data_IF_274868357204
#
_entry.id   IF_274868357204
#
_cell.length_a   1.000
_cell.length_b   1.000
_cell.length_c   1.000
_cell.angle_alpha   90.00
_cell.angle_beta   90.00
_cell.angle_gamma   90.00
#
_symmetry.space_group_name_H-M   'P 1'
#
loop_
_entity.id
_entity.type
_entity.pdbx_description
1 polymer ?
#
# COMPACT_ATOMS: atom_id res chain seq x y z
N UNK A 1 -19.59 10.35 -11.17
CA UNK A 1 -18.61 9.76 -11.14
C UNK A 1 -17.86 9.08 -12.52
N UNK A 2 -16.34 9.22 -13.14
CA UNK A 2 -16.05 8.84 -14.04
C UNK A 2 -16.08 7.49 -14.25
N UNK A 3 -16.70 6.99 -15.03
CA UNK A 3 -16.86 5.42 -15.99
C UNK A 3 -15.98 5.10 -16.90
N UNK A 4 -14.67 4.52 -16.77
CA UNK A 4 -14.03 4.09 -17.99
C UNK A 4 -13.87 2.45 -17.82
N UNK A 5 -14.03 1.93 -19.22
CA UNK A 5 -14.39 0.29 -19.69
C UNK A 5 -15.52 -0.44 -18.76
N UNK A 6 -16.55 0.67 -17.86
CA UNK A 6 -17.60 -0.01 -17.16
C UNK A 6 -17.42 -0.15 -15.82
N UNK A 7 -16.00 0.49 -15.53
CA UNK A 7 -15.75 0.60 -14.11
C UNK A 7 -15.28 2.04 -13.54
N UNK A 8 -16.31 2.52 -12.46
CA UNK A 8 -16.47 3.33 -11.21
C UNK A 8 -14.72 3.83 -11.07
N UNK A 9 -14.57 5.24 -11.68
CA UNK A 9 -13.05 5.53 -11.35
C UNK A 9 -13.00 6.13 -10.05
N UNK A 10 -12.33 5.48 -9.07
CA UNK A 10 -12.31 6.22 -7.55
C UNK A 10 -11.72 7.90 -7.91
N UNK A 11 -11.62 8.77 -7.60
CA UNK A 11 -11.00 10.43 -6.93
C UNK A 11 -9.68 9.56 -6.08
N UNK A 12 -8.57 9.72 -6.84
CA UNK A 12 -7.20 9.93 -5.91
C UNK A 12 -6.28 10.42 -5.91
N UNK A 13 -6.35 11.71 -4.85
CA UNK A 13 -5.03 12.99 -4.46
C UNK A 13 -3.91 12.54 -4.71
N UNK A 14 -3.20 13.89 -5.55
CA UNK A 14 -2.04 13.93 -5.92
C UNK A 14 -1.04 13.32 -4.75
N UNK A 15 0.27 12.95 -4.72
CA UNK A 15 1.22 12.54 -3.37
C UNK A 15 0.17 11.63 -2.50
N UNK A 16 -0.67 10.70 -2.72
CA UNK A 16 -1.00 9.95 -1.50
C UNK A 16 -0.91 8.30 -1.20
N UNK A 17 0.38 8.31 -1.47
CA UNK A 17 1.17 7.11 -1.23
C UNK A 17 0.42 6.20 0.49
N UNK A 18 -0.12 7.46 0.95
CA UNK A 18 -0.54 6.95 2.42
C UNK A 18 -1.67 6.17 2.61
N UNK A 19 -2.35 6.45 0.59
CA UNK A 19 -3.81 6.20 1.04
C UNK A 19 -4.28 4.86 0.02
N UNK A 20 -3.12 5.03 -0.94
CA UNK A 20 -2.84 3.83 -1.86
C UNK A 20 -2.91 2.44 -1.42
N UNK A 21 -3.60 1.78 -1.60
CA UNK A 21 -3.48 0.44 -1.08
C UNK A 21 -2.45 -0.55 -1.55
N UNK A 22 -1.95 -0.54 -2.54
CA UNK A 22 -0.72 -0.77 -3.08
C UNK A 22 0.39 0.01 -2.06
N UNK A 23 0.84 1.03 -2.11
CA UNK A 23 1.61 1.73 -1.24
C UNK A 23 2.23 1.33 -0.18
N UNK A 24 0.92 1.28 0.80
CA UNK A 24 1.10 1.12 2.76
C UNK A 24 1.17 0.15 2.92
N UNK A 25 0.35 -0.84 1.96
CA UNK A 25 0.09 -2.29 2.69
C UNK A 25 0.48 -3.27 1.88
N UNK A 26 0.24 -3.08 0.43
CA UNK A 26 1.28 -4.28 -0.40
C UNK A 26 2.79 -4.55 -0.36
N UNK A 27 3.23 -2.97 -0.67
CA UNK A 27 4.35 -3.16 -1.44
C UNK A 27 4.88 -2.80 -0.23
N UNK A 28 4.68 -2.26 1.18
CA UNK A 28 5.34 -2.25 2.24
C UNK A 28 5.32 -3.83 2.63
N UNK A 29 4.52 -4.58 2.74
CA UNK A 29 4.90 -5.96 3.76
C UNK A 29 5.28 -6.44 2.53
N UNK A 30 5.46 -6.43 1.11
CA UNK A 30 6.79 -6.92 0.64
C UNK A 30 8.13 -6.46 0.84
N UNK A 31 8.25 -4.74 0.54
CA UNK A 31 9.89 -5.03 0.65
C UNK A 31 10.00 -5.46 2.11
N UNK A 32 9.04 -5.94 3.07
CA UNK A 32 9.71 -6.69 4.46
C UNK A 32 10.24 -8.14 3.99
N UNK A 33 9.14 -8.49 3.04
CA UNK A 33 9.25 -9.99 2.59
C UNK A 33 10.80 -10.54 1.81
N UNK A 34 11.10 -9.61 1.47
CA UNK A 34 12.37 -9.00 0.45
C UNK A 34 13.70 -9.00 1.54
N UNK A 35 13.10 -8.45 2.69
CA UNK A 35 14.23 -8.01 3.51
C UNK A 35 15.11 -8.81 3.56
N UNK A 36 17.19 -8.85 3.24
CA UNK A 36 17.41 -10.40 3.07
C UNK A 36 17.68 -11.63 2.20
N UNK A 37 16.95 -11.05 1.47
CA UNK A 37 16.69 -11.90 -0.06
C UNK A 37 17.59 -11.37 -1.12
N UNK A 38 18.42 -12.48 -1.95
CA UNK A 38 18.98 -12.51 -2.77
C UNK A 38 18.37 -13.05 -4.02
N UNK A 39 17.98 -11.71 -4.80
CA UNK A 39 17.12 -12.29 -6.03
C UNK A 39 18.35 -12.36 -7.17
N UNK A 40 18.91 -13.31 -7.01
CA UNK A 40 20.21 -13.95 -7.71
C UNK A 40 19.88 -13.63 -9.26
N UNK A 41 18.28 -13.75 -9.61
CA UNK A 41 17.74 -14.44 -11.07
C UNK A 41 16.51 -14.07 -11.37
N UNK A 42 15.93 -13.77 -12.69
CA UNK A 42 14.58 -13.27 -12.77
C UNK A 42 13.47 -14.34 -12.31
N UNK A 43 13.87 -15.57 -12.77
CA UNK A 43 13.34 -17.42 -12.01
C UNK A 43 13.28 -17.00 -10.40
N UNK A 44 14.47 -16.69 -9.90
CA UNK A 44 14.38 -16.91 -8.44
C UNK A 44 13.49 -15.28 -7.48
N UNK A 45 12.82 -14.30 -8.99
CA UNK A 45 12.43 -13.49 -8.45
C UNK A 45 10.97 -13.76 -8.85
N UNK A 46 10.54 -14.20 -9.22
CA UNK A 46 9.01 -14.75 -9.72
C UNK A 46 8.78 -15.73 -9.11
N UNK A 47 9.45 -16.59 -8.57
CA UNK A 47 8.91 -17.82 -7.19
C UNK A 47 9.00 -16.93 -6.02
N UNK A 48 9.75 -16.33 -5.33
CA UNK A 48 9.50 -15.68 -4.47
C UNK A 48 8.47 -14.68 -4.49
N UNK A 49 7.56 -13.76 -5.59
CA UNK A 49 6.85 -13.22 -5.86
C UNK A 49 5.40 -14.12 -5.52
N UNK A 50 5.91 -15.34 -6.54
CA UNK A 50 4.47 -16.60 -6.35
C UNK A 50 4.45 -16.81 -4.98
N UNK A 51 5.11 -17.16 -4.04
CA UNK A 51 4.99 -17.68 -2.78
C UNK A 51 4.58 -16.61 -1.75
N UNK A 52 5.22 -14.91 -2.18
CA UNK A 52 4.56 -14.24 -1.28
C UNK A 52 3.06 -14.10 -1.66
N UNK A 53 2.88 -13.88 -2.78
CA UNK A 53 0.84 -14.17 -3.35
C UNK A 53 0.39 -14.91 -2.82
N UNK A 54 0.62 -16.43 -2.88
CA UNK A 54 -0.39 -17.15 -2.72
C UNK A 54 -0.70 -17.62 -1.40
N UNK A 55 -0.03 -16.51 -0.30
CA UNK A 55 -0.55 -17.16 0.80
C UNK A 55 -1.54 -15.78 1.43
N UNK A 56 -2.48 -14.41 0.46
CA UNK A 56 -2.76 -13.75 1.21
C UNK A 56 -3.95 -12.83 1.21
N UNK A 57 -5.20 -13.90 1.39
CA UNK A 57 -6.21 -13.87 0.94
C UNK A 57 -6.99 -12.93 2.04
N UNK A 58 -6.39 -13.01 2.99
CA UNK A 58 -6.59 -12.55 4.79
C UNK A 58 -6.41 -11.50 4.45
N UNK A 59 -4.78 -11.15 4.27
CA UNK A 59 -4.39 -9.70 4.13
C UNK A 59 -4.82 -8.97 2.97
N UNK A 60 -5.19 -9.42 1.76
CA UNK A 60 -6.05 -8.45 1.33
C UNK A 60 -6.97 -7.72 1.45
N UNK A 61 -7.93 -8.60 2.83
CA UNK A 61 -9.27 -8.19 2.83
C UNK A 61 -8.83 -7.57 4.41
N UNK A 62 -8.01 -7.70 4.74
CA UNK A 62 -7.74 -6.56 6.12
C UNK A 62 -7.46 -5.15 5.26
N UNK A 63 -6.24 -5.00 4.86
CA UNK A 63 -6.19 -4.14 3.67
C UNK A 63 -7.22 -3.42 2.97
N UNK A 64 -7.77 -3.80 2.61
CA UNK A 64 -9.13 -2.75 1.93
C UNK A 64 -9.95 -2.59 3.32
N UNK A 65 -10.47 -3.48 4.19
CA UNK A 65 -10.82 -3.16 5.34
C UNK A 65 -10.75 -1.96 6.19
N UNK A 66 -9.44 -1.99 6.12
CA UNK A 66 -8.80 -0.95 6.90
C UNK A 66 -8.76 0.75 6.00
N UNK A 67 -9.11 0.84 4.99
CA UNK A 67 -9.24 2.35 4.31
C UNK A 67 -9.98 3.07 4.72
N UNK A 68 -11.17 2.48 5.16
CA UNK A 68 -12.32 4.01 5.51
C UNK A 68 -11.87 4.65 6.42
N UNK A 69 -10.92 3.95 7.38
CA UNK A 69 -10.80 3.87 8.69
C UNK A 69 -9.59 5.23 8.87
N UNK A 70 -8.57 5.01 7.63
CA UNK A 70 -7.12 6.03 7.26
C UNK A 70 -8.09 6.79 6.45
N UNK A 71 -8.70 7.11 5.73
CA UNK A 71 -9.94 8.56 5.07
C UNK A 71 -10.71 9.15 6.15
N UNK A 72 -11.10 8.25 7.30
CA UNK A 72 -11.45 9.44 8.69
C UNK A 72 -10.60 10.04 8.81
N UNK A 73 -9.48 9.21 9.62
CA UNK A 73 -8.00 10.08 10.24
C UNK A 73 -7.56 11.16 9.50
N UNK A 74 -7.55 10.97 7.90
CA UNK A 74 -6.61 12.27 6.99
C UNK A 74 -7.72 13.14 6.89
N UNK A 75 -9.14 13.33 6.79
CA UNK A 75 -10.31 13.81 7.30
C UNK A 75 -9.79 14.94 8.18
N UNK A 76 -10.08 14.22 9.67
CA UNK A 76 -9.76 14.66 11.00
C UNK A 76 -8.51 14.97 11.19
N UNK A 77 -7.52 14.72 10.55
CA UNK A 77 -6.34 15.65 10.65
C UNK A 77 -5.90 16.61 9.44
N UNK A 78 -6.50 17.30 8.73
CA UNK A 78 -6.75 18.45 7.73
C UNK A 78 -5.80 18.09 6.58
N UNK A 79 -6.03 16.85 6.31
CA UNK A 79 -5.21 16.51 5.15
C UNK A 79 -3.19 16.20 5.77
N UNK A 80 -3.12 16.56 6.79
CA UNK A 80 -1.68 16.33 7.47
C UNK A 80 -1.44 15.17 7.92
N UNK A 81 -1.01 14.23 6.84
CA UNK A 81 -0.38 12.94 7.22
C UNK A 81 0.85 13.12 7.92
N UNK A 82 0.90 12.51 9.04
CA UNK A 82 2.54 12.12 9.77
C UNK A 82 3.19 13.00 9.30
N UNK A 83 3.33 14.20 8.76
CA UNK A 83 5.17 14.66 9.29
C UNK A 83 5.77 15.43 10.58
N UNK A 84 5.02 13.77 11.19
CA UNK A 84 5.41 13.58 12.92
C UNK A 84 7.12 12.61 13.16
N UNK A 85 7.37 12.57 11.91
CA UNK A 85 8.88 11.61 11.93
C UNK A 85 10.27 12.04 11.25
N UNK A 86 9.93 13.40 10.70
CA UNK A 86 11.04 14.45 10.37
C UNK A 86 11.49 16.56 11.53
N UNK A 87 10.39 16.06 11.74
CA UNK A 87 10.98 17.18 12.74
C UNK A 87 10.98 16.45 14.49
N UNK A 88 12.43 15.89 14.02
CA UNK A 88 13.08 16.13 15.85
C UNK A 88 14.73 15.57 15.49
N UNK A 89 14.85 15.89 14.39
CA UNK A 89 16.78 16.28 14.09
C UNK A 89 16.72 17.09 13.02
N UNK A 90 16.75 17.98 14.00
CA UNK A 90 17.04 19.95 13.91
C UNK A 90 16.85 19.81 14.97
#
# INVERSE_FOLDING_TARGET
IKTFLGWKVLMHPSYSSDIALSDYHLFRSLQNSHNGVKLASKQICENHLKQFFDQKQKFYRDGIMAVPQKWQNIIENNGIFGLNKLILIL
#
